data_IF_049167907414
#
_entry.id   IF_049167907414
#
_cell.length_a   1.000
_cell.length_b   1.000
_cell.length_c   1.000
_cell.angle_alpha   90.00
_cell.angle_beta   90.00
_cell.angle_gamma   90.00
#
_symmetry.space_group_name_H-M   'P 1'
#
loop_
_entity.id
_entity.type
_entity.pdbx_description
1 polymer ?
#
# COMPACT_ATOMS: atom_id res chain seq x y z
N UNK A 1 7.83 -20.50 -26.59
CA UNK A 1 7.56 -20.92 -27.88
C UNK A 1 8.34 -19.16 -28.57
N UNK A 2 7.49 -18.43 -28.53
CA UNK A 2 8.26 -17.15 -28.96
C UNK A 2 9.77 -16.68 -29.69
N UNK A 3 10.87 -17.38 -28.82
CA UNK A 3 12.59 -17.41 -29.89
C UNK A 3 12.01 -18.53 -30.97
N UNK A 4 10.95 -18.88 -30.80
CA UNK A 4 11.17 -19.93 -32.54
C UNK A 4 10.58 -19.26 -33.75
N UNK A 5 9.75 -17.90 -33.80
CA UNK A 5 9.17 -17.00 -34.42
C UNK A 5 10.42 -16.24 -35.59
N UNK A 6 10.91 -16.92 -36.45
CA UNK A 6 11.31 -15.72 -37.57
C UNK A 6 10.72 -14.42 -38.08
N UNK A 7 9.69 -14.09 -37.77
CA UNK A 7 8.72 -13.01 -37.77
C UNK A 7 7.62 -13.34 -36.97
N UNK A 8 7.62 -11.86 -36.49
CA UNK A 8 6.63 -11.65 -35.32
C UNK A 8 4.97 -10.98 -36.65
N UNK A 9 4.03 -12.02 -36.39
CA UNK A 9 2.65 -11.39 -36.77
C UNK A 9 1.59 -11.07 -35.52
N UNK A 10 0.58 -10.75 -36.11
CA UNK A 10 -0.93 -10.70 -34.91
C UNK A 10 -0.76 -12.00 -34.52
N UNK A 11 -1.30 -13.22 -34.94
CA UNK A 11 -1.50 -14.38 -34.46
C UNK A 11 -0.53 -15.11 -33.66
N UNK A 12 0.85 -14.74 -33.47
CA UNK A 12 1.47 -15.44 -32.92
C UNK A 12 2.04 -14.20 -31.17
N UNK A 13 1.93 -12.96 -31.49
CA UNK A 13 1.58 -12.12 -30.36
C UNK A 13 0.29 -11.90 -29.59
N UNK A 14 -0.67 -12.46 -30.72
CA UNK A 14 -1.84 -12.82 -29.85
C UNK A 14 -2.08 -13.84 -29.20
N UNK A 15 -1.54 -15.30 -29.59
CA UNK A 15 -1.26 -16.45 -29.03
C UNK A 15 0.11 -16.17 -27.65
N UNK A 16 1.05 -15.07 -27.37
CA UNK A 16 1.70 -15.05 -26.55
C UNK A 16 1.32 -14.30 -25.62
N UNK A 17 0.28 -13.61 -25.78
CA UNK A 17 -0.75 -12.41 -24.85
C UNK A 17 -1.46 -13.12 -24.10
N UNK A 18 -2.07 -14.39 -24.69
CA UNK A 18 -3.57 -15.21 -24.19
C UNK A 18 -2.51 -16.10 -22.99
N UNK A 19 -1.18 -16.77 -23.25
CA UNK A 19 -0.43 -17.49 -21.99
C UNK A 19 -0.18 -16.26 -21.02
N UNK A 20 0.58 -14.78 -21.41
CA UNK A 20 0.72 -14.34 -20.17
C UNK A 20 -0.43 -13.77 -19.74
N UNK A 21 -1.86 -13.52 -20.23
CA UNK A 21 -2.56 -13.25 -19.87
C UNK A 21 -3.74 -14.43 -18.32
N UNK A 22 -3.48 -15.65 -19.08
CA UNK A 22 -3.61 -16.68 -18.38
C UNK A 22 -2.74 -16.59 -17.05
N UNK A 23 -1.33 -16.78 -16.78
CA UNK A 23 -0.27 -16.66 -15.97
C UNK A 23 -0.76 -15.31 -15.05
N UNK A 24 -0.77 -14.07 -15.25
CA UNK A 24 -1.32 -13.02 -14.31
C UNK A 24 -2.85 -13.24 -14.14
N UNK A 25 -4.08 -13.91 -14.53
CA UNK A 25 -4.72 -14.34 -14.10
C UNK A 25 -4.73 -14.73 -13.02
N UNK A 26 -3.63 -16.35 -13.02
CA UNK A 26 -4.01 -17.06 -12.50
C UNK A 26 -2.94 -17.31 -11.19
N UNK A 27 -2.12 -16.12 -11.26
CA UNK A 27 -1.59 -14.74 -10.05
C UNK A 27 -2.17 -13.87 -9.24
N UNK A 28 -3.45 -14.27 -9.73
CA UNK A 28 -4.46 -13.26 -8.89
C UNK A 28 -4.48 -11.99 -9.07
N UNK A 29 -3.92 -11.26 -10.51
CA UNK A 29 -4.13 -10.33 -10.97
C UNK A 29 -5.31 -9.86 -11.18
N UNK A 30 -5.43 -8.13 -11.02
CA UNK A 30 -6.92 -7.50 -11.40
C UNK A 30 -7.76 -8.19 -12.70
N UNK A 31 -8.36 -8.09 -13.16
CA UNK A 31 -8.78 -8.10 -14.21
C UNK A 31 -8.80 -7.14 -15.47
N UNK A 32 -8.94 -6.04 -14.60
CA UNK A 32 -8.77 -4.75 -15.34
C UNK A 32 -7.07 -4.31 -15.57
N UNK A 33 -6.22 -4.42 -14.84
CA UNK A 33 -5.18 -4.54 -14.54
C UNK A 33 -4.21 -5.31 -16.15
N UNK A 34 -4.75 -6.64 -16.31
CA UNK A 34 -4.29 -7.54 -16.65
C UNK A 34 -4.49 -7.13 -18.32
N UNK A 35 -6.16 -6.73 -18.49
CA UNK A 35 -6.28 -6.53 -20.06
C UNK A 35 -5.73 -5.15 -20.18
N UNK A 36 -5.62 -4.25 -19.36
CA UNK A 36 -4.74 -2.78 -19.49
C UNK A 36 -3.26 -3.09 -19.97
N UNK A 37 -2.30 -3.92 -19.47
CA UNK A 37 -1.44 -4.54 -19.87
C UNK A 37 -0.91 -5.29 -20.86
N UNK A 38 -2.11 -6.45 -21.28
CA UNK A 38 -1.75 -7.41 -22.39
C UNK A 38 -1.89 -6.75 -23.37
N UNK A 39 -3.08 -5.28 -23.47
CA UNK A 39 -3.20 -4.42 -24.58
C UNK A 39 -2.25 -3.51 -25.01
N UNK A 40 -1.39 -2.74 -24.17
CA UNK A 40 -0.34 -2.06 -24.27
C UNK A 40 0.57 -2.79 -24.75
N UNK A 41 0.87 -4.37 -24.05
CA UNK A 41 1.99 -4.95 -24.70
C UNK A 41 2.08 -4.91 -26.49
N UNK A 42 0.40 -5.73 -26.30
CA UNK A 42 -0.09 -6.09 -27.88
C UNK A 42 0.63 -4.82 -28.77
N UNK A 43 0.29 -3.64 -28.35
CA UNK A 43 0.49 -2.41 -29.42
C UNK A 43 1.71 -2.12 -29.72
N UNK A 44 2.74 -2.34 -28.72
CA UNK A 44 3.97 -1.46 -28.46
C UNK A 44 4.69 -3.19 -29.58
N UNK A 45 4.04 -4.56 -29.72
CA UNK A 45 4.92 -5.67 -30.05
C UNK A 45 4.50 -5.46 -31.69
N UNK A 46 3.35 -4.82 -31.99
CA UNK A 46 2.96 -5.00 -33.34
C UNK A 46 3.62 -3.53 -34.01
N UNK A 47 4.50 -2.79 -33.09
CA UNK A 47 4.79 -1.59 -33.88
C UNK A 47 6.13 -1.52 -35.06
N UNK A 48 6.18 -0.70 -35.40
CA UNK A 48 7.14 -0.54 -36.73
C UNK A 48 8.79 -1.13 -36.43
N UNK A 49 9.39 -0.97 -35.27
CA UNK A 49 10.38 -1.10 -34.58
C UNK A 49 10.70 -2.48 -34.71
N UNK A 50 9.48 -3.52 -34.05
CA UNK A 50 9.66 -4.89 -33.81
C UNK A 50 9.42 -5.57 -35.25
N UNK A 51 8.86 -5.02 -36.22
CA UNK A 51 8.58 -5.66 -37.61
C UNK A 51 9.96 -5.61 -38.16
N UNK A 52 10.53 -4.51 -38.34
CA UNK A 52 12.08 -4.19 -38.69
C UNK A 52 13.26 -4.76 -37.74
N UNK A 53 12.87 -5.54 -37.38
CA UNK A 53 14.31 -6.15 -35.93
C UNK A 53 14.51 -7.44 -37.05
N UNK A 54 16.18 -7.20 -36.72
CA UNK A 54 16.46 -8.99 -36.74
C UNK A 54 15.82 -10.29 -35.84
N UNK A 55 16.06 -9.60 -35.02
CA UNK A 55 15.79 -10.46 -33.68
C UNK A 55 14.43 -10.59 -32.81
N UNK A 56 13.36 -10.52 -33.81
CA UNK A 56 11.24 -9.88 -33.44
C UNK A 56 11.34 -10.29 -31.80
N UNK A 57 11.72 -11.53 -31.67
CA UNK A 57 11.53 -12.31 -30.15
C UNK A 57 12.09 -11.56 -29.14
N UNK A 58 13.54 -11.12 -29.25
CA UNK A 58 14.20 -10.79 -28.07
C UNK A 58 13.64 -9.46 -27.71
N UNK A 59 13.02 -8.07 -29.15
CA UNK A 59 12.98 -7.32 -28.95
C UNK A 59 11.31 -7.07 -27.93
N UNK A 60 10.16 -8.97 -28.45
CA UNK A 60 9.03 -8.57 -27.97
C UNK A 60 9.42 -9.08 -26.18
N UNK A 61 10.06 -9.56 -26.01
CA UNK A 61 10.50 -10.29 -24.33
C UNK A 61 11.14 -8.73 -23.89
N UNK A 62 11.78 -8.12 -24.94
CA UNK A 62 12.30 -6.48 -23.98
C UNK A 62 11.07 -5.78 -23.40
N UNK A 63 9.86 -5.36 -24.49
CA UNK A 63 8.96 -5.04 -24.40
C UNK A 63 7.82 -5.47 -23.13
N UNK A 64 7.75 -6.80 -22.91
CA UNK A 64 7.26 -7.15 -22.10
C UNK A 64 7.50 -6.70 -20.45
N UNK A 65 9.02 -7.14 -20.30
CA UNK A 65 9.84 -6.68 -19.19
C UNK A 65 9.65 -5.06 -19.20
N UNK A 66 9.84 -4.67 -19.73
CA UNK A 66 9.82 -3.04 -19.54
C UNK A 66 8.71 -2.73 -19.61
N UNK A 67 7.12 -3.28 -19.80
CA UNK A 67 5.88 -2.74 -20.13
C UNK A 67 5.78 -3.52 -18.35
N UNK A 68 6.24 -4.19 -17.62
CA UNK A 68 6.01 -5.27 -16.30
C UNK A 68 7.05 -4.70 -15.51
N UNK A 69 8.00 -3.56 -15.50
CA UNK A 69 8.80 -2.83 -15.09
C UNK A 69 8.21 -1.39 -14.64
N UNK A 70 7.48 -0.81 -16.02
CA UNK A 70 6.34 0.36 -15.58
C UNK A 70 5.02 0.19 -14.95
N UNK A 71 4.67 -1.11 -14.70
CA UNK A 71 3.67 -1.62 -14.11
C UNK A 71 3.69 -1.72 -12.48
N UNK A 72 5.05 -1.87 -12.02
CA UNK A 72 5.25 -1.98 -10.65
C UNK A 72 5.89 -0.75 -9.66
N UNK A 73 6.57 0.19 -11.31
CA UNK A 73 6.78 1.51 -10.93
C UNK A 73 8.68 1.15 -11.18
N UNK A 74 9.28 2.41 -10.81
CA UNK A 74 10.83 2.26 -11.40
C UNK A 74 11.35 3.18 -10.05
N UNK A 75 10.66 3.92 -9.10
CA UNK A 75 11.31 4.47 -8.70
C UNK A 75 10.80 4.16 -6.88
N UNK A 76 12.01 4.11 -6.03
CA UNK A 76 11.80 3.50 -4.99
C UNK A 76 11.90 5.15 -3.70
N UNK A 77 10.65 5.47 -3.57
CA UNK A 77 9.93 6.24 -2.47
C UNK A 77 10.48 5.91 -1.42
N UNK A 78 11.17 6.94 -0.75
CA UNK A 78 11.15 7.02 0.88
C UNK A 78 10.02 7.55 1.63
N UNK A 79 10.07 7.22 2.66
CA UNK A 79 8.77 7.84 3.61
C UNK A 79 9.53 9.14 4.24
N UNK A 80 8.40 10.30 3.39
CA UNK A 80 8.75 11.26 4.17
C UNK A 80 8.42 11.80 5.35
N UNK A 81 9.61 12.04 6.50
CA UNK A 81 9.57 11.86 7.96
C UNK A 81 10.30 13.37 8.06
N UNK A 82 9.82 14.38 7.24
CA UNK A 82 9.94 15.63 7.19
C UNK A 82 9.40 16.19 8.98
N UNK A 83 9.41 16.71 9.87
CA UNK A 83 8.50 17.55 10.70
C UNK A 83 9.52 17.26 12.16
N UNK A 84 8.14 17.89 12.86
CA UNK A 84 8.93 17.63 14.23
C UNK A 84 7.22 17.97 15.08
N UNK A 85 6.82 16.78 15.50
CA UNK A 85 6.71 15.61 15.24
C UNK A 85 6.87 15.24 13.54
N UNK A 86 7.09 13.88 12.60
CA UNK A 86 6.82 13.81 11.79
C UNK A 86 5.43 13.10 11.67
N UNK A 87 4.10 13.02 11.23
CA UNK A 87 2.98 12.23 11.31
C UNK A 87 2.79 11.62 9.94
N UNK A 88 2.50 9.54 10.83
CA UNK A 88 1.82 9.00 9.55
C UNK A 88 1.01 8.14 10.01
N UNK A 89 0.39 8.46 9.22
CA UNK A 89 -1.12 8.04 9.57
C UNK A 89 -1.62 6.55 9.21
N UNK A 90 -1.37 5.52 9.65
CA UNK A 90 -1.91 4.30 9.29
C UNK A 90 -3.88 4.11 8.99
N UNK A 91 -3.61 3.77 7.69
CA UNK A 91 -5.47 3.56 7.37
C UNK A 91 -5.76 2.09 6.43
N UNK A 92 -7.40 1.76 6.73
CA UNK A 92 -7.26 0.23 6.07
C UNK A 92 -8.53 -0.38 7.00
N UNK A 93 -8.99 -1.39 6.09
CA UNK A 93 -10.17 -2.21 6.61
C UNK A 93 -9.73 -3.06 8.68
N UNK A 94 -10.78 -3.30 8.71
CA UNK A 94 -10.74 -4.31 9.90
C UNK A 94 -10.33 -5.41 9.54
N UNK A 95 -8.95 -6.08 10.55
CA UNK A 95 -8.20 -7.05 10.25
C UNK A 95 -7.23 -6.77 9.33
N UNK A 96 -6.43 -5.71 8.50
CA UNK A 96 -5.41 -5.90 7.86
C UNK A 96 -4.51 -5.43 8.40
N UNK A 97 -4.18 -5.60 9.66
CA UNK A 97 -2.98 -5.65 10.58
C UNK A 97 -2.45 -4.40 10.84
N UNK A 98 -3.08 -3.02 10.68
CA UNK A 98 -2.72 -1.66 10.82
C UNK A 98 -1.90 -1.47 12.14
N UNK A 99 -2.27 -2.17 13.37
CA UNK A 99 -1.60 -1.73 14.98
C UNK A 99 -0.59 -3.00 14.84
N UNK A 100 -0.47 -4.04 14.24
CA UNK A 100 0.80 -4.96 14.19
C UNK A 100 1.64 -3.87 13.19
N UNK A 101 1.45 -3.40 12.06
CA UNK A 101 2.17 -2.37 11.08
C UNK A 101 2.75 -1.51 11.55
N UNK A 102 2.04 -1.00 12.88
CA UNK A 102 2.42 0.05 13.44
C UNK A 102 4.12 -0.45 14.27
N UNK A 103 3.59 -1.22 15.17
CA UNK A 103 4.73 -1.46 15.93
C UNK A 103 5.67 -1.60 15.12
N UNK A 104 5.20 -2.66 14.00
CA UNK A 104 6.90 -3.04 13.38
C UNK A 104 7.36 -1.77 12.49
N UNK A 105 6.63 -0.88 12.19
CA UNK A 105 7.11 -0.03 10.81
C UNK A 105 7.58 0.97 12.56
N UNK A 106 7.77 1.39 13.37
CA UNK A 106 8.01 2.41 14.34
C UNK A 106 9.44 1.73 14.92
N UNK A 107 9.33 0.24 15.38
CA UNK A 107 10.97 -0.20 15.65
C UNK A 107 11.66 -0.05 14.55
N UNK A 108 11.35 -0.23 13.41
CA UNK A 108 12.29 -0.60 11.90
C UNK A 108 12.73 1.45 11.98
N UNK A 109 12.09 2.28 12.28
CA UNK A 109 12.32 3.90 11.90
C UNK A 109 13.31 4.21 13.30
N UNK A 110 12.85 3.60 14.43
CA UNK A 110 13.59 3.87 15.76
C UNK A 110 15.21 2.85 14.93
N UNK A 111 14.77 1.75 14.52
CA UNK A 111 16.89 1.29 14.49
C UNK A 111 17.43 1.53 13.23
N UNK A 112 16.72 2.44 11.96
CA UNK A 112 17.20 2.30 10.96
C UNK A 112 17.18 3.80 10.08
N UNK A 113 16.62 4.68 10.86
CA UNK A 113 16.04 5.93 11.26
C UNK A 113 16.58 7.10 11.94
N UNK A 114 17.03 6.77 13.07
CA UNK A 114 17.13 7.04 14.79
C UNK A 114 15.87 7.64 15.30
N UNK A 115 15.01 7.49 14.62
CA UNK A 115 13.95 8.55 15.01
C UNK A 115 12.85 7.40 16.44
N UNK A 116 12.47 8.68 17.16
CA UNK A 116 11.96 8.71 18.60
C UNK A 116 10.19 8.61 18.82
N UNK A 117 9.42 7.16 18.64
CA UNK A 117 8.53 7.27 17.88
C UNK A 117 7.49 7.14 19.14
N UNK A 118 6.51 7.78 18.75
CA UNK A 118 4.95 7.85 19.62
C UNK A 118 3.83 7.25 19.00
N UNK A 119 3.14 6.10 19.68
CA UNK A 119 2.13 5.66 18.89
C UNK A 119 0.76 6.50 19.83
N UNK A 120 -0.38 6.38 18.67
CA UNK A 120 -0.97 7.32 18.99
C UNK A 120 -2.28 5.83 18.86
N UNK A 121 -3.24 5.84 19.61
CA UNK A 121 -4.16 4.95 19.63
C UNK A 121 -5.45 5.81 19.45
N UNK A 122 -6.17 5.62 18.09
CA UNK A 122 -6.77 6.17 17.55
C UNK A 122 -8.11 5.54 17.26
N UNK A 123 -8.26 4.15 17.20
CA UNK A 123 -9.31 3.23 16.89
C UNK A 123 -10.11 2.94 18.25
N UNK A 124 -10.67 4.06 18.32
CA UNK A 124 -11.82 4.38 19.76
C UNK A 124 -12.48 3.49 20.09
N UNK A 125 -13.48 2.86 18.76
CA UNK A 125 -14.61 1.46 18.52
C UNK A 125 -14.05 0.74 19.47
N UNK A 126 -12.92 -0.09 19.38
CA UNK A 126 -12.38 -1.06 19.80
C UNK A 126 -11.42 -1.50 21.10
N UNK A 127 -11.89 -1.22 22.50
CA UNK A 127 -11.03 -1.30 23.49
C UNK A 127 -10.08 -2.18 23.09
N UNK A 128 -10.30 -3.56 23.25
CA UNK A 128 -9.05 -4.40 22.60
C UNK A 128 -7.62 -4.21 22.08
N UNK A 129 -8.28 -2.77 20.34
CA UNK A 129 -7.43 -2.64 19.62
C UNK A 129 -6.11 -1.61 20.71
N UNK A 130 -6.54 -0.91 20.96
CA UNK A 130 -5.60 0.38 22.28
C UNK A 130 -5.11 -0.90 23.14
N UNK A 131 -5.60 -2.12 23.58
CA UNK A 131 -4.79 -2.53 24.75
C UNK A 131 -3.89 -3.40 23.88
N UNK A 132 -3.98 -3.78 22.99
CA UNK A 132 -3.21 -4.79 21.86
C UNK A 132 -1.82 -3.51 21.45
N UNK A 133 -2.25 -2.31 21.12
CA UNK A 133 -1.15 -1.62 20.86
C UNK A 133 -0.11 -1.26 22.36
N UNK A 134 -1.08 -1.04 23.40
CA UNK A 134 -0.49 -0.92 24.64
C UNK A 134 0.69 -1.88 25.18
N UNK A 135 0.36 -2.95 24.47
CA UNK A 135 1.29 -4.45 24.55
C UNK A 135 2.58 -4.39 23.70
N UNK A 136 2.56 -4.17 22.61
CA UNK A 136 3.11 -4.20 21.58
C UNK A 136 4.01 -2.91 21.79
N UNK A 137 3.31 -1.70 22.14
CA UNK A 137 4.01 -0.56 22.76
C UNK A 137 5.55 -0.68 23.90
N UNK A 138 4.75 -1.89 24.71
CA UNK A 138 5.54 -2.23 25.90
C UNK A 138 6.98 -3.41 25.96
N UNK A 139 6.42 -3.87 24.78
CA UNK A 139 7.35 -5.00 24.52
C UNK A 139 7.78 -4.06 23.70
N UNK A 140 8.27 -3.51 22.91
CA UNK A 140 9.25 -2.66 22.45
C UNK A 140 9.99 -1.26 22.79
N UNK A 141 9.31 -1.28 24.34
CA UNK A 141 9.49 0.40 24.93
C UNK A 141 9.30 0.92 23.92
N UNK A 142 8.50 1.57 23.10
CA UNK A 142 7.94 2.67 22.63
C UNK A 142 6.65 2.96 23.48
N UNK A 143 6.51 4.43 23.12
CA UNK A 143 5.37 5.06 24.46
C UNK A 143 4.04 4.73 23.39
N UNK A 144 2.53 4.56 24.27
CA UNK A 144 1.99 4.24 23.38
C UNK A 144 0.85 5.77 24.01
N UNK A 145 -0.10 6.74 23.45
CA UNK A 145 -0.63 7.72 24.21
C UNK A 145 -1.94 7.46 23.61
N UNK A 146 -2.99 7.33 24.74
CA UNK A 146 -4.29 7.03 24.65
C UNK A 146 -5.10 8.23 25.38
N UNK A 147 -6.28 8.20 25.24
CA UNK A 147 -7.53 8.65 25.85
C UNK A 147 -8.63 7.66 26.07
N UNK A 148 -8.65 6.19 25.97
CA UNK A 148 -9.84 5.41 26.18
C UNK A 148 -10.42 5.93 24.86
N UNK A 149 -11.66 5.57 24.73
CA UNK A 149 -13.15 5.56 23.90
C UNK A 149 -13.51 7.39 24.02
N UNK A 150 -13.37 7.86 23.11
CA UNK A 150 -13.38 9.29 22.73
C UNK A 150 -13.60 10.17 21.51
N UNK A 151 -13.36 10.91 21.05
CA UNK A 151 -13.07 11.40 19.47
C UNK A 151 -11.85 11.39 19.18
N UNK A 152 -11.83 10.23 17.89
CA UNK A 152 -10.53 9.98 17.14
C UNK A 152 -9.72 11.45 17.28
N UNK A 153 -10.14 12.31 16.50
CA UNK A 153 -9.65 13.32 15.84
C UNK A 153 -9.22 14.72 17.00
N UNK A 154 -9.87 14.73 18.45
CA UNK A 154 -9.09 15.42 19.45
C UNK A 154 -7.97 14.21 19.90
N UNK A 155 -8.21 13.17 20.47
CA UNK A 155 -7.07 11.98 20.57
C UNK A 155 -5.96 12.27 19.84
N UNK A 156 -5.98 12.81 18.54
CA UNK A 156 -5.54 12.73 17.52
C UNK A 156 -4.12 14.06 17.44
N UNK A 157 -4.95 15.00 17.57
CA UNK A 157 -4.61 16.33 18.35
C UNK A 157 -3.46 16.54 19.41
N UNK A 158 -4.53 16.31 20.59
CA UNK A 158 -3.34 15.86 21.92
C UNK A 158 -2.02 14.95 21.87
N UNK A 159 -2.39 13.86 21.00
CA UNK A 159 -1.50 13.33 21.01
C UNK A 159 -0.27 13.46 20.36
N UNK A 160 -0.39 14.34 19.21
CA UNK A 160 0.80 15.38 18.69
C UNK A 160 1.21 16.46 19.33
N UNK A 161 0.35 16.84 19.88
CA UNK A 161 0.75 17.77 21.21
C UNK A 161 1.56 17.63 22.44
N UNK A 162 1.24 16.37 22.74
CA UNK A 162 2.05 15.55 23.49
C UNK A 162 3.64 15.13 23.13
N UNK A 163 3.55 14.73 22.08
CA UNK A 163 4.53 14.28 21.10
C UNK A 163 5.70 15.31 21.37
N UNK A 164 5.21 16.41 21.18
CA UNK A 164 6.39 18.11 20.67
C UNK A 164 6.59 18.61 22.31
N UNK A 165 5.57 18.07 23.33
CA UNK A 165 6.30 18.80 24.67
C UNK A 165 7.04 17.73 25.04
N UNK A 166 6.92 16.20 24.72
CA UNK A 166 7.78 15.30 25.48
C UNK A 166 9.09 14.74 24.03
N UNK A 167 9.59 15.94 22.95
CA UNK A 167 10.35 15.64 22.44
C UNK A 167 10.48 14.27 21.40
N UNK A 168 9.23 13.29 21.07
CA UNK A 168 9.42 13.03 19.64
C UNK A 168 8.95 13.68 18.60
N UNK A 169 10.23 12.77 17.97
CA UNK A 169 10.26 13.52 16.53
C UNK A 169 10.18 12.53 15.52
N UNK A 170 8.82 11.66 16.09
CA UNK A 170 8.22 10.79 14.69
C UNK A 170 6.41 10.48 15.48
N UNK A 171 5.70 10.22 15.06
CA UNK A 171 3.83 9.76 15.00
C UNK A 171 3.32 9.01 14.57
N UNK A 172 2.93 8.09 15.10
CA UNK A 172 2.69 7.05 14.11
C UNK A 172 0.99 6.48 15.19
N UNK A 173 0.01 6.98 13.87
CA UNK A 173 -1.53 6.85 14.43
C UNK A 173 -2.04 5.73 13.65
N UNK A 174 -2.42 4.77 14.87
CA UNK A 174 -3.54 3.84 14.83
C UNK A 174 -4.82 4.60 14.76
N UNK A 175 -5.58 4.29 13.69
CA UNK A 175 -6.74 4.79 13.12
C UNK A 175 -7.79 3.53 13.34
N UNK A 176 -9.51 3.66 12.72
CA UNK A 176 -10.27 2.83 13.06
C UNK A 176 -10.18 2.07 11.72
N UNK A 177 -10.31 0.77 11.58
CA UNK A 177 -11.03 0.38 10.68
C UNK A 177 -12.23 -0.45 10.56
N UNK A 178 -13.03 -0.26 8.88
CA UNK A 178 -14.40 -1.05 9.24
C UNK A 178 -14.03 -2.19 8.34
N UNK A 179 -15.07 -3.05 8.61
CA UNK A 179 -15.38 -4.51 7.65
C UNK A 179 -15.21 -3.79 5.93
N UNK A 180 -16.06 -2.62 5.62
CA UNK A 180 -15.91 -2.22 4.42
C UNK A 180 -15.24 -0.34 4.19
N UNK A 181 -15.55 -0.16 3.07
CA UNK A 181 -14.98 1.58 2.87
C UNK A 181 -16.39 2.06 2.87
N UNK A 182 -16.63 2.66 3.86
CA UNK A 182 -17.97 3.37 3.95
C UNK A 182 -18.25 4.90 4.59
N UNK A 183 -18.85 5.46 4.20
CA UNK A 183 -18.99 7.07 3.98
C UNK A 183 -18.53 7.46 5.34
N UNK A 184 -18.98 7.01 6.75
CA UNK A 184 -18.67 7.25 8.19
C UNK A 184 -16.83 7.08 8.42
N UNK A 185 -16.54 6.26 7.86
CA UNK A 185 -15.15 5.22 8.16
C UNK A 185 -14.07 6.49 7.77
N UNK A 186 -14.60 7.25 6.47
CA UNK A 186 -14.05 7.91 5.54
C UNK A 186 -14.46 9.28 5.69
N UNK A 187 -15.57 9.79 6.60
CA UNK A 187 -15.91 11.13 7.03
C UNK A 187 -14.46 11.46 8.47
N UNK A 188 -14.29 10.02 9.30
CA UNK A 188 -13.30 10.37 10.27
C UNK A 188 -11.86 10.40 9.92
N UNK A 189 -11.69 9.45 8.63
CA UNK A 189 -10.42 9.56 8.29
C UNK A 189 -10.10 11.09 7.46
N UNK A 190 -10.74 11.31 7.08
CA UNK A 190 -10.79 13.03 6.30
C UNK A 190 -10.46 13.86 7.42
N UNK A 191 -11.36 14.07 8.65
CA UNK A 191 -11.38 14.85 9.75
C UNK A 191 -9.58 14.58 10.18
N UNK A 192 -9.71 13.91 10.78
CA UNK A 192 -8.50 13.47 11.18
C UNK A 192 -6.85 14.16 10.38
N UNK A 193 -7.14 13.61 8.94
CA UNK A 193 -5.86 14.28 7.95
C UNK A 193 -6.60 15.48 7.85
N UNK A 194 -7.19 16.45 8.05
CA UNK A 194 -7.46 17.81 7.93
C UNK A 194 -6.95 18.49 9.19
N UNK A 195 -6.77 18.08 10.32
CA UNK A 195 -6.96 18.49 11.65
C UNK A 195 -5.24 18.86 11.89
N UNK A 196 -4.71 17.31 11.41
CA UNK A 196 -3.25 17.44 11.62
C UNK A 196 -2.15 16.86 10.44
N UNK A 197 -3.03 17.15 9.19
CA UNK A 197 -2.10 17.49 8.34
C UNK A 197 -0.89 16.15 7.96
N UNK A 198 -0.86 15.26 7.93
CA UNK A 198 -0.22 14.13 8.18
C UNK A 198 0.94 14.29 7.25
N UNK A 199 1.91 13.88 7.16
CA UNK A 199 3.03 13.64 6.14
C UNK A 199 3.01 12.55 5.47
N UNK A 200 2.54 11.28 5.77
CA UNK A 200 2.10 10.21 5.20
C UNK A 200 1.08 9.76 5.46
N UNK A 201 0.12 9.09 4.63
CA UNK A 201 -1.20 8.27 5.27
C UNK A 201 -0.92 6.84 4.35
N UNK A 202 -0.88 5.63 4.84
CA UNK A 202 -0.36 4.55 4.46
C UNK A 202 -1.62 3.86 4.32
N UNK A 203 -2.22 3.17 3.44
CA UNK A 203 -3.11 2.12 3.22
C UNK A 203 -2.16 0.78 3.60
N UNK A 204 -3.08 -0.05 4.79
CA UNK A 204 -2.54 -1.19 5.63
C UNK A 204 -3.44 -2.27 4.54
N UNK A 205 -3.01 -2.87 3.43
CA UNK A 205 -4.32 -3.79 3.28
C UNK A 205 -3.20 -5.64 3.25
N UNK A 206 -4.47 -6.46 3.22
CA UNK A 206 -4.46 -7.84 3.70
C UNK A 206 -3.92 -8.64 2.55
N UNK A 207 -2.99 -8.48 2.01
CA UNK A 207 -2.55 -9.63 0.93
C UNK A 207 -3.62 -10.52 0.08
N UNK A 208 -4.11 -11.35 1.10
CA UNK A 208 -5.06 -12.36 1.35
C UNK A 208 -6.35 -11.73 0.64
N UNK A 209 -6.85 -10.58 0.36
CA UNK A 209 -7.78 -10.04 -0.37
C UNK A 209 -8.22 -9.94 -1.82
N UNK A 210 -6.47 -10.59 -2.77
CA UNK A 210 -6.49 -10.78 -3.51
C UNK A 210 -6.83 -9.60 -5.02
N UNK A 211 -7.94 -9.75 -5.70
CA UNK A 211 -8.48 -9.16 -7.03
C UNK A 211 -9.07 -7.77 -6.22
N UNK A 212 -9.63 -7.86 -4.83
CA UNK A 212 -10.31 -6.66 -4.50
C UNK A 212 -9.46 -5.55 -3.63
N UNK A 213 -8.46 -5.90 -3.70
CA UNK A 213 -7.50 -5.06 -3.26
C UNK A 213 -7.30 -3.22 -4.20
N UNK A 214 -7.80 -3.74 -5.17
CA UNK A 214 -7.96 -2.39 -6.52
C UNK A 214 -9.00 -1.65 -6.15
N UNK A 215 -10.06 -2.44 -5.38
CA UNK A 215 -11.41 -2.02 -5.14
C UNK A 215 -11.22 -0.77 -3.17
N UNK A 216 -10.41 -1.69 -2.70
CA UNK A 216 -10.26 -1.39 -1.70
C UNK A 216 -9.61 0.34 -1.24
N UNK A 217 -8.26 -0.30 -2.32
CA UNK A 217 -7.09 0.93 -2.77
C UNK A 217 -8.03 2.39 -3.39
N UNK A 218 -8.78 1.86 -4.36
CA UNK A 218 -9.55 3.19 -5.16
C UNK A 218 -10.06 3.60 -3.92
N UNK A 219 -11.24 3.04 -3.31
CA UNK A 219 -12.16 3.60 -2.10
C UNK A 219 -11.54 4.34 -1.39
N UNK A 220 -10.61 4.24 -1.04
CA UNK A 220 -9.59 5.08 0.16
C UNK A 220 -8.73 6.60 -0.81
N UNK A 221 -8.42 5.81 -1.91
CA UNK A 221 -7.48 7.15 -3.02
C UNK A 221 -8.95 7.64 -3.06
N UNK A 222 -9.66 8.07 -3.56
CA UNK A 222 -10.90 9.01 -3.56
C UNK A 222 -10.55 10.10 -2.14
N UNK A 223 -11.23 9.27 -1.34
CA UNK A 223 -11.36 9.71 0.35
C UNK A 223 -9.88 10.63 0.63
N UNK A 224 -8.92 10.10 0.74
CA UNK A 224 -7.82 10.68 1.47
C UNK A 224 -6.65 10.59 0.14
N UNK A 225 -5.41 11.54 0.14
CA UNK A 225 -4.24 11.44 -0.58
C UNK A 225 -3.21 10.33 -0.25
N UNK A 226 -3.33 8.97 -0.36
CA UNK A 226 -2.81 8.45 -0.09
C UNK A 226 -1.26 8.13 -0.46
N UNK A 227 -0.63 8.17 0.26
CA UNK A 227 1.30 8.29 -0.17
C UNK A 227 2.06 6.95 -0.18
N UNK A 228 1.47 5.85 0.47
CA UNK A 228 2.05 4.31 0.10
C UNK A 228 0.96 3.35 0.37
N UNK A 229 1.34 2.04 0.30
CA UNK A 229 0.65 1.06 0.54
C UNK A 229 1.72 0.13 1.07
N UNK A 230 1.32 -0.75 2.30
CA UNK A 230 1.83 -1.94 3.19
C UNK A 230 0.79 -3.06 2.86
N UNK A 231 1.69 -4.16 2.33
CA UNK A 231 1.28 -5.32 2.10
C UNK A 231 0.90 -6.01 3.22
N UNK A 232 0.39 -6.75 3.86
CA UNK A 232 0.61 -7.74 5.13
C UNK A 232 0.13 -8.81 4.53
N UNK A 233 0.35 -10.01 5.54
CA UNK A 233 0.27 -11.58 5.90
C UNK A 233 1.06 -12.03 4.14
N UNK A 234 1.84 -11.62 3.59
CA UNK A 234 2.67 -12.32 2.64
C UNK A 234 2.84 -13.50 2.86
N UNK A 235 2.95 -14.38 4.08
CA UNK A 235 3.20 -15.61 4.06
C UNK A 235 1.95 -16.52 4.20
N UNK A 236 0.86 -16.01 3.47
CA UNK A 236 -0.41 -16.71 3.32
C UNK A 236 -0.06 -17.76 1.93
N UNK A 237 -1.15 -18.52 1.91
CA UNK A 237 -1.18 -19.28 0.86
C UNK A 237 -1.77 -18.78 -0.79
N UNK A 238 -1.96 -17.60 -0.59
CA UNK A 238 -2.77 -16.07 -1.58
C UNK A 238 -1.29 -15.80 -2.21
N UNK A 239 -1.61 -15.64 -3.74
CA UNK A 239 -0.68 -15.47 -4.39
C UNK A 239 -0.76 -13.52 -4.10
N UNK A 240 -1.47 -13.39 -3.99
CA UNK A 240 -1.28 -11.06 -3.65
C UNK A 240 -1.79 -10.22 -4.26
N UNK A 241 -2.57 -11.01 -5.47
CA UNK A 241 -3.43 -10.88 -6.23
C UNK A 241 -2.21 -9.64 -7.21
#
# INVERSE_FOLDING_TARGET
KIKGYGVINEDNISSAMREVRLALLEADVNYKVVKEFTNKVKEKALGEEVKKSLKPGDVFLKILKDELLNLLGDDNSELNLSGNPAVVMLVGLQGSGKTTTIAKLGNLLRKKKNKKPLFIAADVYRPAAIDQLKTLGKELNIEVYDEGQGNAVEIVKNGIVYAKEHDYDLVLVDTAGRLHVDEVLMTELKNIKESVNPNEIILVIDAMIGQDAINVISGFNEALPLTGTILTKMDGDTKGG
#
